data_IF_097438430275
#
_entry.id   IF_097438430275
#
_cell.length_a   1.000
_cell.length_b   1.000
_cell.length_c   1.000
_cell.angle_alpha   90.00
_cell.angle_beta   90.00
_cell.angle_gamma   90.00
#
_symmetry.space_group_name_H-M   'P 1'
#
loop_
_entity.id
_entity.type
_entity.pdbx_description
1 polymer ?
#
# COMPACT_ATOMS: atom_id res chain seq x y z
N UNK A 1 -7.38 8.44 12.23
CA UNK A 1 -5.90 8.81 12.47
C UNK A 1 -5.65 10.04 12.26
N UNK A 2 -5.00 10.75 12.92
CA UNK A 2 -4.18 11.89 12.60
C UNK A 2 -2.99 11.55 11.50
N UNK A 3 -2.54 12.90 10.59
CA UNK A 3 -1.73 12.26 9.33
C UNK A 3 -0.25 11.78 10.00
N UNK A 4 0.14 12.07 10.98
CA UNK A 4 1.32 11.42 11.84
C UNK A 4 1.36 9.97 12.17
N UNK A 5 0.06 10.15 12.82
CA UNK A 5 -0.40 9.01 12.32
C UNK A 5 -0.19 7.76 11.49
N UNK A 6 -1.31 8.37 10.57
CA UNK A 6 -0.78 7.37 9.37
C UNK A 6 0.41 7.60 8.61
N UNK A 7 1.06 8.37 8.68
CA UNK A 7 2.56 8.34 8.34
C UNK A 7 3.73 7.32 9.25
N UNK A 8 3.14 7.32 10.77
CA UNK A 8 3.98 6.22 11.26
C UNK A 8 4.24 5.03 10.87
N UNK A 9 2.58 5.10 10.61
CA UNK A 9 1.88 3.35 10.27
C UNK A 9 2.69 2.78 8.91
N UNK A 10 2.70 4.03 7.91
CA UNK A 10 3.44 3.51 6.73
C UNK A 10 4.90 3.03 6.84
N UNK A 11 5.70 4.24 7.96
CA UNK A 11 7.12 3.83 7.71
C UNK A 11 7.26 2.76 8.76
N UNK A 12 6.20 2.29 9.66
CA UNK A 12 6.53 0.74 10.75
C UNK A 12 6.68 -0.34 9.21
N UNK A 13 5.27 -0.40 8.66
CA UNK A 13 5.32 -1.72 7.56
C UNK A 13 6.19 -1.45 6.41
N UNK A 14 7.17 -0.02 5.88
CA UNK A 14 8.07 0.26 5.09
C UNK A 14 9.32 -0.74 5.76
N UNK A 15 9.58 -0.43 7.17
CA UNK A 15 10.94 -0.86 7.55
C UNK A 15 10.33 -2.34 8.07
N UNK A 16 9.80 -2.85 8.20
CA UNK A 16 9.49 -4.11 8.45
C UNK A 16 9.31 -5.09 6.92
N UNK A 17 9.00 -4.66 6.13
CA UNK A 17 9.23 -5.41 4.47
C UNK A 17 10.34 -5.08 4.35
N UNK A 18 11.19 -4.00 4.89
CA UNK A 18 12.50 -3.51 3.83
C UNK A 18 13.61 -4.72 5.10
N UNK A 19 13.26 -5.34 6.20
CA UNK A 19 13.81 -6.31 6.64
C UNK A 19 14.01 -7.59 6.32
N UNK A 20 13.06 -7.72 5.27
CA UNK A 20 12.53 -9.05 4.76
C UNK A 20 12.90 -8.75 2.94
N UNK A 21 13.54 -8.05 2.56
CA UNK A 21 14.29 -7.15 1.92
C UNK A 21 12.93 -7.33 0.41
N UNK A 22 11.65 -6.87 0.89
CA UNK A 22 11.15 -6.65 0.28
C UNK A 22 10.20 -5.10 0.18
N UNK A 23 10.74 -4.74 -1.12
CA UNK A 23 10.44 -3.42 -1.88
C UNK A 23 8.84 -2.59 -1.75
N UNK A 24 8.11 -1.92 -1.36
CA UNK A 24 7.07 -1.15 -1.56
C UNK A 24 7.03 -0.48 -2.29
N UNK A 25 5.86 -0.84 -3.68
CA UNK A 25 5.50 0.32 -4.19
C UNK A 25 4.92 1.09 -4.14
N UNK A 26 5.65 2.58 -4.58
CA UNK A 26 4.61 3.57 -4.54
C UNK A 26 3.35 3.76 -4.47
N UNK A 27 2.44 2.94 -5.32
CA UNK A 27 1.41 2.55 -5.60
C UNK A 27 0.19 2.18 -4.39
N UNK A 28 1.00 1.13 -3.88
CA UNK A 28 0.56 0.51 -2.46
C UNK A 28 0.46 1.67 -1.02
N UNK A 29 1.57 2.02 -1.16
CA UNK A 29 1.57 3.19 -0.04
C UNK A 29 0.36 4.27 0.06
N UNK A 30 0.29 4.55 -1.58
CA UNK A 30 -0.99 5.39 -1.76
C UNK A 30 -2.04 5.17 -1.53
N UNK A 31 -2.50 3.68 -2.06
CA UNK A 31 -3.74 2.90 -1.39
C UNK A 31 -4.02 2.22 0.35
N UNK A 32 -2.74 2.01 0.68
CA UNK A 32 -2.60 2.39 2.12
C UNK A 32 -2.86 3.12 3.18
N UNK A 33 -2.61 4.77 2.80
CA UNK A 33 -3.27 5.90 3.11
C UNK A 33 -4.55 6.21 2.99
N UNK A 34 -5.17 5.95 1.93
CA UNK A 34 -6.21 6.07 1.51
C UNK A 34 -7.26 5.52 2.43
N UNK A 35 -6.51 3.82 2.62
CA UNK A 35 -7.57 2.88 3.61
C UNK A 35 -7.39 3.53 5.41
N UNK A 36 -6.40 4.02 5.40
CA UNK A 36 -6.23 4.53 7.03
C UNK A 36 -6.87 6.14 6.81
N UNK A 37 -7.05 6.39 6.45
CA UNK A 37 -7.72 7.80 6.00
C UNK A 37 -9.07 7.39 5.89
N UNK A 38 -10.09 6.26 5.63
CA UNK A 38 -11.21 5.72 5.93
C UNK A 38 -11.76 5.95 3.90
N UNK A 39 -11.22 6.29 3.33
CA UNK A 39 -11.28 6.60 2.03
C UNK A 39 -11.85 5.87 0.85
N UNK A 40 -11.30 4.55 1.14
CA UNK A 40 -11.21 3.36 0.43
C UNK A 40 -11.58 2.11 1.44
N UNK A 41 -12.19 1.13 1.38
CA UNK A 41 -12.26 -0.23 2.25
C UNK A 41 -10.77 -0.84 1.70
N UNK A 42 -10.32 -2.08 2.70
CA UNK A 42 -9.06 -2.88 2.65
C UNK A 42 -9.85 -3.59 1.32
N UNK A 43 -11.26 -3.76 1.07
CA UNK A 43 -11.26 -4.74 -0.24
C UNK A 43 -10.67 -3.86 -1.72
N UNK A 44 -11.48 -2.71 -1.44
CA UNK A 44 -11.09 -1.94 -2.64
C UNK A 44 -9.35 -1.98 -2.80
N UNK A 45 -8.61 -1.90 -1.35
CA UNK A 45 -7.38 -1.40 -1.70
C UNK A 45 -6.43 -2.70 -2.16
N UNK A 46 -6.54 -4.15 -1.90
CA UNK A 46 -6.53 -5.19 -2.27
C UNK A 46 -6.89 -5.49 -3.87
N UNK A 47 -7.80 -5.21 -4.28
CA UNK A 47 -8.86 -4.81 -5.66
C UNK A 47 -7.55 -4.36 -6.45
N UNK A 48 -7.34 -2.83 -6.07
CA UNK A 48 -6.17 -2.01 -6.79
C UNK A 48 -4.97 -2.62 -6.90
N UNK A 49 -4.64 -2.98 -6.02
CA UNK A 49 -3.21 -4.12 -6.23
C UNK A 49 -2.84 -4.54 -7.39
N UNK A 50 -4.14 -6.20 -6.87
CA UNK A 50 -4.28 -7.29 -7.85
C UNK A 50 -4.27 -6.77 -9.21
N UNK A 51 -5.18 -5.60 -9.69
CA UNK A 51 -5.56 -5.00 -10.91
C UNK A 51 -3.84 -4.67 -11.41
N UNK A 52 -3.32 -3.93 -10.44
CA UNK A 52 -2.29 -3.04 -10.97
C UNK A 52 -1.38 -4.64 -11.31
N UNK A 53 -0.55 -5.78 -10.60
CA UNK A 53 0.08 -6.99 -10.70
C UNK A 53 -0.45 -7.21 -11.83
N UNK A 54 -1.63 -7.50 -12.46
CA UNK A 54 -1.99 -8.02 -13.46
C UNK A 54 -2.16 -7.54 -15.02
N UNK A 55 -1.93 -6.25 -14.72
CA UNK A 55 -1.88 -5.42 -16.08
C UNK A 55 -0.10 -5.46 -15.97
N UNK A 56 0.54 -5.69 -15.16
CA UNK A 56 2.36 -5.53 -15.41
C UNK A 56 2.57 -7.33 -16.02
N UNK A 57 2.05 -8.40 -15.48
CA UNK A 57 1.86 -9.14 -16.23
C UNK A 57 1.45 -9.33 -17.61
N UNK A 58 0.37 -8.98 -18.02
CA UNK A 58 0.17 -8.98 -19.26
C UNK A 58 0.40 -8.05 -20.55
N UNK A 59 1.56 -6.63 -19.63
CA UNK A 59 2.71 -6.01 -20.48
C UNK A 59 4.18 -6.78 -20.57
N UNK A 60 4.05 -8.33 -19.94
CA UNK A 60 5.58 -8.96 -20.30
C UNK A 60 5.19 -9.89 -20.99
#
# INVERSE_FOLDING_TARGET
MTEKEIEQSIKNVKATLAIENLNINKLNIKDGEKYLKGQITSKEAIEHITQYIRSKQLKQ
#
